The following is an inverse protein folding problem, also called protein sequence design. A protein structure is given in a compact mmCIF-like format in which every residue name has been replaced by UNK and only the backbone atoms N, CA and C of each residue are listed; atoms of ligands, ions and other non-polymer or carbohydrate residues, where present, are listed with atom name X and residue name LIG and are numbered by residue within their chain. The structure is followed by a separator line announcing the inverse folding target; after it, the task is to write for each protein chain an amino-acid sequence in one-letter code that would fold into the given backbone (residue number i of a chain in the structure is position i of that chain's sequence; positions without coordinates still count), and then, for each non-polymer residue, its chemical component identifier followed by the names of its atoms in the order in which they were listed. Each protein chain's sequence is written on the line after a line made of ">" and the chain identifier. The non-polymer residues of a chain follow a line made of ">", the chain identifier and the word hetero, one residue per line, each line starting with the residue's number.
data_IF_173530933499
#
_entry.id   IF_173530933499
#
_cell.length_a   1.000
_cell.length_b   1.000
_cell.length_c   1.000
_cell.angle_alpha   90.00
_cell.angle_beta   90.00
_cell.angle_gamma   90.00
#
_symmetry.space_group_name_H-M   'P 1'
#
loop_
_entity.id
_entity.type
_entity.pdbx_description
1 polymer ?
#
# COMPACT_ATOMS: atom_id res chain seq x y z
N UNK A 1 -2.35 -15.49 3.23
CA UNK A 1 -1.97 -14.17 2.19
C UNK A 1 -1.67 -14.92 0.73
N UNK A 2 -1.22 -16.40 0.60
CA UNK A 2 -1.16 -16.63 -0.45
C UNK A 2 -2.54 -17.22 -0.87
N UNK A 3 -3.43 -17.68 -0.10
CA UNK A 3 -5.34 -18.06 -0.48
C UNK A 3 -6.04 -16.51 -1.40
N UNK A 4 -5.53 -15.45 -0.63
CA UNK A 4 -6.48 -14.17 -0.64
C UNK A 4 -5.62 -14.51 -2.44
N UNK A 5 -4.16 -14.14 -2.50
CA UNK A 5 -3.35 -14.35 -3.98
C UNK A 5 -4.33 -15.22 -5.18
N UNK A 6 -4.07 -16.59 -4.58
CA UNK A 6 -4.44 -17.41 -5.38
C UNK A 6 -6.34 -17.02 -6.05
N UNK A 7 -7.35 -16.24 -4.71
CA UNK A 7 -8.34 -16.43 -5.19
C UNK A 7 -8.48 -15.36 -6.19
N UNK A 8 -8.05 -14.08 -6.29
CA UNK A 8 -7.72 -13.00 -7.19
C UNK A 8 -7.32 -13.75 -8.74
N UNK A 9 -6.14 -14.56 -8.71
CA UNK A 9 -6.13 -15.01 -9.82
C UNK A 9 -6.97 -15.66 -10.66
N UNK A 10 -8.15 -17.14 -9.59
CA UNK A 10 -9.13 -17.71 -10.04
C UNK A 10 -9.89 -16.57 -10.49
N UNK A 11 -10.17 -15.28 -10.07
CA UNK A 11 -11.20 -14.79 -10.38
C UNK A 11 -10.98 -13.65 -11.58
N UNK A 12 -10.08 -13.80 -12.23
CA UNK A 12 -8.96 -13.09 -13.46
C UNK A 12 -8.92 -11.66 -12.93
N UNK A 13 -9.12 -11.12 -11.92
CA UNK A 13 -8.59 -10.00 -10.99
C UNK A 13 -7.48 -9.40 -11.34
N UNK A 14 -7.30 -8.01 -11.70
CA UNK A 14 -5.82 -7.88 -11.52
C UNK A 14 -5.77 -7.69 -9.97
N UNK A 15 -4.27 -7.33 -9.47
CA UNK A 15 -3.81 -7.64 -8.35
C UNK A 15 -3.15 -6.35 -7.66
N UNK A 16 -2.88 -5.92 -6.70
CA UNK A 16 -1.52 -5.13 -6.20
C UNK A 16 -1.02 -5.61 -5.01
N UNK A 17 0.06 -5.26 -4.22
CA UNK A 17 0.82 -5.79 -3.22
C UNK A 17 1.75 -4.70 -3.09
N UNK A 18 2.27 -4.29 -1.66
CA UNK A 18 3.39 -3.17 -1.66
C UNK A 18 3.92 -4.58 -0.47
N UNK A 19 5.38 -4.19 -1.02
CA UNK A 19 6.31 -5.02 -0.26
C UNK A 19 7.11 -4.26 0.18
N UNK A 20 7.63 -4.36 1.54
CA UNK A 20 8.34 -3.51 2.15
C UNK A 20 9.57 -4.02 2.65
N UNK A 21 10.57 -3.18 3.16
CA UNK A 21 11.87 -4.31 2.65
C UNK A 21 11.71 -4.53 4.15
N UNK A 22 11.24 -3.73 5.55
CA UNK A 22 11.52 -3.84 6.75
C UNK A 22 9.72 -3.27 7.36
N UNK A 23 9.54 -3.80 8.17
CA UNK A 23 8.40 -3.36 8.83
C UNK A 23 8.00 -2.80 10.15
N UNK A 24 9.17 -1.87 10.43
CA UNK A 24 9.69 -1.02 11.59
C UNK A 24 10.51 -0.25 10.71
N UNK A 25 10.58 1.30 11.41
CA UNK A 25 11.39 2.24 11.09
C UNK A 25 11.49 3.55 12.33
N UNK A 26 12.61 4.21 12.72
CA UNK A 26 12.70 5.01 13.43
C UNK A 26 12.84 6.25 12.96
N UNK A 27 12.74 7.50 13.52
CA UNK A 27 12.97 9.20 12.74
C UNK A 27 13.90 9.00 12.15
N UNK A 28 13.96 9.44 11.14
CA UNK A 28 15.26 9.95 10.07
C UNK A 28 15.36 8.80 9.04
N UNK A 29 14.53 7.30 9.45
CA UNK A 29 15.07 6.57 8.43
C UNK A 29 13.53 6.61 6.81
N UNK A 30 13.92 5.67 5.79
CA UNK A 30 13.05 5.49 4.77
C UNK A 30 12.91 4.56 4.74
N UNK A 31 11.77 4.15 4.96
CA UNK A 31 11.33 3.05 4.35
C UNK A 31 10.83 2.53 2.89
N UNK A 32 11.48 1.62 2.52
CA UNK A 32 11.69 1.10 0.94
C UNK A 32 11.01 0.27 0.71
N UNK A 33 10.63 -0.14 -0.58
CA UNK A 33 9.99 -1.22 -0.97
C UNK A 33 9.55 -1.06 -2.22
N UNK A 34 8.77 -1.67 -2.67
CA UNK A 34 7.81 -1.66 -4.57
C UNK A 34 6.34 -2.37 -4.40
N UNK A 35 5.75 -1.69 -5.10
CA UNK A 35 4.54 -2.23 -5.58
C UNK A 35 4.22 -3.21 -6.84
N UNK A 36 3.77 -3.79 -6.26
CA UNK A 36 3.81 -4.92 -7.37
C UNK A 36 2.79 -5.19 -7.92
N UNK A 37 2.21 -4.73 -9.57
CA UNK A 37 1.03 -4.96 -10.06
C UNK A 37 0.72 -5.85 -10.89
N UNK A 38 0.20 -6.86 -11.35
CA UNK A 38 -0.41 -7.67 -12.10
C UNK A 38 -1.62 -7.73 -12.73
N UNK A 39 -1.48 -7.51 -13.94
CA UNK A 39 -2.46 -7.73 -14.78
C UNK A 39 -3.65 -9.15 -14.39
N UNK A 40 -4.71 -8.98 -14.76
CA UNK A 40 -5.98 -9.86 -14.79
C UNK A 40 -6.08 -10.53 -16.42
N UNK A 41 -6.87 -11.21 -16.57
CA UNK A 41 -7.24 -12.24 -17.83
C UNK A 41 -7.73 -11.23 -18.55
N UNK A 42 -7.82 -10.35 -18.58
CA UNK A 42 -8.41 -8.99 -19.65
C UNK A 42 -7.79 -7.88 -19.54
N UNK A 43 -6.92 -7.15 -20.28
CA UNK A 43 -6.46 -5.95 -20.06
C UNK A 43 -7.53 -5.03 -19.45
N UNK A 44 -6.98 -4.04 -18.56
CA UNK A 44 -7.67 -3.02 -18.03
C UNK A 44 -7.09 -1.63 -18.07
N UNK A 45 -7.73 -0.34 -17.81
CA UNK A 45 -6.56 0.49 -17.85
C UNK A 45 -6.76 0.96 -16.61
N UNK A 46 -5.32 1.01 -15.92
CA UNK A 46 -5.42 2.12 -14.67
C UNK A 46 -5.13 3.65 -14.73
N UNK A 47 -5.79 4.25 -13.65
CA UNK A 47 -5.72 5.55 -13.99
C UNK A 47 -4.65 5.71 -12.55
N UNK A 48 -4.51 5.57 -11.14
CA UNK A 48 -3.45 5.53 -10.29
C UNK A 48 -3.30 4.73 -9.73
N UNK A 49 -2.11 4.81 -8.30
CA UNK A 49 -2.01 3.98 -7.51
C UNK A 49 -1.95 5.13 -6.58
N UNK A 50 -2.70 4.73 -5.36
CA UNK A 50 -2.85 5.51 -3.95
C UNK A 50 -2.45 4.91 -2.91
N UNK A 51 -0.88 5.83 -2.30
CA UNK A 51 -0.68 5.03 -0.78
C UNK A 51 -1.34 6.21 0.51
N UNK A 52 -1.53 5.59 1.27
CA UNK A 52 -1.90 6.26 2.46
C UNK A 52 -1.62 5.67 3.83
N UNK A 53 -1.09 6.86 4.61
CA UNK A 53 -0.60 6.35 6.31
C UNK A 53 -2.25 6.14 7.12
N UNK A 54 -1.97 5.14 7.34
CA UNK A 54 -3.54 5.66 8.28
C UNK A 54 -3.15 4.89 9.85
N UNK A 55 -4.10 5.41 10.77
CA UNK A 55 -3.87 5.25 12.45
C UNK A 55 -5.20 4.01 12.23
N UNK A 56 -5.34 2.89 12.89
CA UNK A 56 -6.32 1.85 13.05
C UNK A 56 -6.26 1.27 14.63
N UNK A 57 -7.25 2.36 15.14
CA UNK A 57 -7.06 1.79 16.77
C UNK A 57 -8.38 0.55 17.28
N UNK A 58 -7.80 0.22 18.36
CA UNK A 58 -8.20 -1.01 18.76
C UNK A 58 -9.79 -0.81 18.91
N UNK A 59 -10.93 0.05 18.51
CA UNK A 59 -12.00 -0.01 18.58
C UNK A 59 -12.32 -0.24 17.10
N UNK A 60 -11.24 -0.43 16.35
CA UNK A 60 -12.17 -0.06 14.47
C UNK A 60 -12.27 1.22 14.58
N UNK A 61 -11.93 2.11 14.88
CA UNK A 61 -11.48 3.61 14.79
C UNK A 61 -10.59 3.71 13.81
N UNK A 62 -10.57 4.40 12.55
CA UNK A 62 -8.96 4.76 11.49
C UNK A 62 -9.23 5.84 11.67
N UNK A 63 -8.40 6.45 11.14
CA UNK A 63 -7.79 7.62 11.25
C UNK A 63 -6.65 7.82 9.96
N UNK A 64 -7.18 9.13 9.01
CA UNK A 64 -5.91 8.83 8.39
C UNK A 64 -4.79 9.98 8.81
N UNK A 65 -3.59 9.46 8.40
CA UNK A 65 -2.36 10.65 8.75
C UNK A 65 -2.23 11.62 8.16
N UNK A 66 -1.63 10.61 6.57
CA UNK A 66 -1.16 11.59 5.52
C UNK A 66 -1.53 10.91 4.03
N UNK A 67 -1.26 11.36 3.09
CA UNK A 67 -1.02 10.78 1.60
C UNK A 67 -0.13 10.34 1.55
N UNK A 68 0.52 9.36 1.49
CA UNK A 68 2.63 8.98 1.49
C UNK A 68 2.91 9.61 -0.13
N UNK A 69 1.94 8.85 -1.04
CA UNK A 69 2.29 8.95 -2.67
C UNK A 69 0.60 8.68 -3.53
N UNK A 70 0.80 9.45 -4.43
CA UNK A 70 0.03 9.11 -5.67
C UNK A 70 0.63 8.99 -6.94
N UNK A 71 0.88 8.18 -7.78
CA UNK A 71 0.96 8.00 -9.04
C UNK A 71 0.03 7.57 -10.46
N UNK A 72 0.00 8.77 -10.71
CA UNK A 72 -1.14 8.82 -12.15
C UNK A 72 -0.70 8.20 -13.38
N UNK A 73 -1.01 6.70 -13.74
CA UNK A 73 -0.31 6.15 -14.70
C UNK A 73 -1.20 5.83 -15.74
N UNK A 74 -3.00 6.57 -15.96
CA UNK A 74 -3.32 6.80 -17.23
C UNK A 74 -2.93 5.70 -18.17
N UNK A 75 -2.59 4.33 -17.86
CA UNK A 75 -1.97 3.62 -19.12
C UNK A 75 -2.54 1.99 -19.16
N UNK A 76 -2.99 1.16 -20.47
CA UNK A 76 -3.58 0.01 -20.44
C UNK A 76 -2.09 -1.30 -19.14
N UNK A 77 -2.89 -1.60 -18.77
CA UNK A 77 -2.28 -2.96 -17.92
C UNK A 77 -2.89 -3.93 -18.94
N UNK A 78 -1.70 -4.96 -19.48
CA UNK A 78 -2.26 -6.15 -20.30
C UNK A 78 -2.42 -7.36 -19.25
N UNK A 79 -2.69 -8.74 -20.77
CA UNK A 79 -3.43 -9.24 -19.76
C UNK A 79 -1.83 -10.20 -18.90
N UNK A 80 -2.60 -10.35 -17.41
CA UNK A 80 -1.00 -11.11 -17.01
C UNK A 80 0.27 -10.72 -16.73
N UNK A 81 0.20 -8.51 -17.38
CA UNK A 81 1.51 -8.30 -17.21
C UNK A 81 1.65 -7.90 -15.52
N UNK A 82 3.21 -7.78 -15.39
CA UNK A 82 3.58 -7.35 -14.41
C UNK A 82 4.04 -5.86 -14.51
N UNK A 83 3.69 -5.29 -13.54
CA UNK A 83 4.60 -4.19 -13.17
C UNK A 83 4.75 -3.99 -11.92
N UNK A 84 6.31 -3.65 -11.81
CA UNK A 84 6.61 -2.90 -10.54
C UNK A 84 7.61 -1.60 -10.23
N UNK A 85 6.55 -1.12 -9.22
CA UNK A 85 6.80 0.37 -9.18
C UNK A 85 8.15 1.12 -8.15
N UNK A 86 8.67 1.57 -7.73
CA UNK A 86 9.30 1.87 -6.32
C UNK A 86 8.60 2.77 -5.33
N UNK A 87 8.65 2.21 -4.14
CA UNK A 87 7.93 2.87 -2.76
C UNK A 87 9.25 3.64 -2.09
N UNK A 88 9.36 4.42 -1.37
CA UNK A 88 10.00 4.90 -0.29
C UNK A 88 8.85 6.34 0.69
N UNK A 89 9.35 6.02 1.74
CA UNK A 89 8.21 7.21 3.32
C UNK A 89 9.73 7.78 3.75
N UNK A 90 9.93 8.50 3.79
CA UNK A 90 10.63 9.39 4.83
C UNK A 90 9.77 9.58 6.25
N UNK A 91 9.87 8.16 6.98
CA UNK A 91 10.02 8.60 8.58
C UNK A 91 10.39 10.05 9.45
N UNK A 92 8.99 11.11 9.68
CA UNK A 92 9.92 12.02 10.32
C UNK A 92 9.07 11.92 11.78
N UNK A 93 9.73 13.24 12.62
CA UNK A 93 9.01 13.20 14.28
C UNK A 93 7.80 13.94 14.31
N UNK A 94 7.07 14.01 13.03
CA UNK A 94 5.42 14.73 12.95
C UNK A 94 4.66 13.67 12.99
N UNK A 95 5.14 12.74 13.28
CA UNK A 95 4.81 10.97 13.19
C UNK A 95 4.91 10.83 14.84
N UNK A 96 3.66 10.19 15.43
CA UNK A 96 4.02 10.17 17.17
C UNK A 96 4.14 7.83 16.38
N UNK A 97 5.45 7.80 17.88
CA UNK A 97 5.49 6.69 17.93
C UNK A 97 4.00 5.51 17.84
N UNK A 98 4.57 4.50 17.43
CA UNK A 98 3.80 3.26 17.61
C UNK A 98 3.12 2.64 18.93
N UNK A 99 1.89 2.95 19.09
CA UNK A 99 1.70 2.86 20.64
C UNK A 99 0.96 1.21 20.79
N UNK A 100 0.47 1.38 22.53
CA UNK A 100 -0.47 0.27 22.33
C UNK A 100 -1.79 0.35 21.83
N UNK A 101 -2.60 1.55 21.80
CA UNK A 101 -3.66 1.67 21.17
C UNK A 101 -4.08 1.88 20.06
N UNK A 102 -3.07 1.88 19.03
CA UNK A 102 -3.27 1.88 17.44
C UNK A 102 -2.11 0.96 17.12
N UNK A 103 -2.05 0.82 15.76
CA UNK A 103 -1.56 0.37 14.51
C UNK A 103 -1.79 1.37 13.57
N UNK A 104 -0.42 1.51 12.56
CA UNK A 104 -0.36 2.78 11.67
C UNK A 104 -0.27 1.21 10.67
N UNK A 105 -1.20 1.66 9.57
CA UNK A 105 -1.24 0.48 8.33
C UNK A 105 -0.73 1.50 7.17
N UNK A 106 -0.04 1.08 5.86
CA UNK A 106 -0.24 1.60 4.54
C UNK A 106 -1.47 0.83 3.76
N UNK A 107 -2.55 2.08 3.53
CA UNK A 107 -3.71 1.15 2.35
C UNK A 107 -3.22 1.84 1.00
N UNK A 108 -2.65 0.77 0.08
CA UNK A 108 -2.50 0.79 -1.03
C UNK A 108 -3.73 0.56 -2.10
N UNK A 109 -4.20 1.58 -2.59
CA UNK A 109 -5.03 1.45 -3.62
C UNK A 109 -5.01 2.23 -5.05
N UNK A 110 -5.12 0.78 -5.69
CA UNK A 110 -4.88 0.82 -6.90
C UNK A 110 -6.65 1.48 -8.10
N UNK A 111 -6.52 2.52 -8.46
CA UNK A 111 -7.93 2.43 -9.26
C UNK A 111 -7.95 2.75 -10.28
N UNK A 112 -8.64 1.76 -11.37
CA UNK A 112 -9.07 1.30 -12.55
C UNK A 112 -10.18 2.39 -13.22
N UNK A 113 -9.98 2.63 -14.35
CA UNK A 113 -11.20 2.96 -15.35
C UNK A 113 -12.40 2.21 -14.78
N UNK A 114 -13.57 2.64 -14.85
CA UNK A 114 -14.84 1.67 -14.81
C UNK A 114 -15.26 1.98 -13.06
N UNK A 115 -14.54 3.02 -12.32
CA UNK A 115 -14.82 2.66 -11.27
C UNK A 115 -14.79 1.08 -10.21
N UNK A 116 -13.26 0.87 -10.80
CA UNK A 116 -13.36 -0.51 -9.80
C UNK A 116 -11.88 -0.15 -9.29
N UNK A 117 -11.67 -1.00 -7.78
CA UNK A 117 -10.47 -0.61 -7.25
C UNK A 117 -9.83 -1.78 -6.53
N UNK A 118 -8.42 -2.16 -6.48
CA UNK A 118 -7.92 -3.09 -5.42
C UNK A 118 -7.38 -2.28 -4.52
N UNK A 119 -7.21 -3.37 -3.44
CA UNK A 119 -6.37 -2.52 -2.09
C UNK A 119 -5.36 -3.80 -1.73
N UNK A 120 -4.79 -2.90 -0.96
CA UNK A 120 -3.51 -3.94 0.15
C UNK A 120 -3.44 -3.23 0.88
N UNK A 121 -3.08 -3.91 2.50
CA UNK A 121 -2.69 -3.24 3.83
C UNK A 121 -1.46 -3.69 3.96
N UNK A 122 -0.74 -2.79 4.94
CA UNK A 122 0.68 -3.05 5.29
C UNK A 122 0.65 -2.39 6.65
N UNK A 123 1.29 -3.09 7.62
CA UNK A 123 1.51 -3.04 8.97
C UNK A 123 3.17 -1.74 8.81
N UNK A 124 3.10 -1.18 9.31
CA UNK A 124 4.27 0.04 9.78
C UNK A 124 4.51 0.35 11.49
N UNK A 125 5.54 -0.06 11.88
CA UNK A 125 6.03 0.28 13.27
C UNK A 125 6.76 1.65 13.34
N UNK A 126 6.30 2.43 13.83
CA UNK A 126 7.13 3.86 14.36
C UNK A 126 7.68 3.64 15.45
N UNK A 127 9.22 3.66 15.88
CA UNK A 127 9.75 3.48 16.87
C UNK A 127 10.69 4.55 17.44
N UNK A 128 10.47 5.48 17.92
CA UNK A 128 11.21 6.65 18.95
C UNK A 128 12.34 6.10 19.12
N UNK A 129 13.52 6.48 18.43
CA UNK A 129 14.96 6.34 19.09
C UNK A 129 15.47 7.32 19.56
N UNK A 130 14.79 8.46 20.25
CA UNK A 130 15.07 9.18 21.11
C UNK A 130 15.31 8.61 22.57
N UNK A 131 16.46 8.78 23.29
CA UNK A 131 16.62 8.64 24.19
C UNK A 131 16.77 10.11 25.29
#
# INVERSE_FOLDING_TARGET
>A
MLTLLTNLLKTGAPSVDLSLSKESAAYGEIVKGHFFIQGGRKSCKIKRLECTLVKEYENGHTETVEEVTTILMSRVINSEEKVELPFSYLITDKLEPTAADFTYRLHTNLVFAENMSRKDHDELVIVDNKE
#
